data_IF_015790803075
#
_entry.id   IF_015790803075
#
_cell.length_a   1.000
_cell.length_b   1.000
_cell.length_c   1.000
_cell.angle_alpha   90.00
_cell.angle_beta   90.00
_cell.angle_gamma   90.00
#
_symmetry.space_group_name_H-M   'P 1'
#
loop_
_entity.id
_entity.type
_entity.pdbx_description
1 polymer ?
#
# COMPACT_ATOMS: atom_id res chain seq x y z
N UNK A 1 -25.27 -1.37 20.17
CA UNK A 1 -24.19 -2.04 20.11
C UNK A 1 -22.94 -1.02 19.22
N UNK A 2 -22.14 -0.72 19.98
CA UNK A 2 -20.63 -0.58 18.95
C UNK A 2 -20.16 -1.68 18.24
N UNK A 3 -20.27 -1.60 16.78
CA UNK A 3 -19.31 -2.59 16.21
C UNK A 3 -18.40 -2.52 16.45
N UNK A 4 -17.18 -3.34 16.98
CA UNK A 4 -15.84 -3.24 17.13
C UNK A 4 -15.63 -3.36 15.77
N UNK A 5 -14.37 -2.73 15.42
CA UNK A 5 -13.64 -2.99 13.93
C UNK A 5 -12.45 -3.53 14.76
N UNK A 6 -12.64 -4.88 14.38
CA UNK A 6 -11.96 -6.11 13.93
C UNK A 6 -10.77 -5.61 12.94
N UNK A 7 -9.75 -5.16 13.03
CA UNK A 7 -8.58 -5.01 11.61
C UNK A 7 -7.48 -6.48 11.99
N UNK A 8 -7.28 -7.03 10.78
CA UNK A 8 -6.90 -8.38 10.78
C UNK A 8 -5.23 -7.63 10.20
N UNK A 9 -4.39 -7.69 10.85
CA UNK A 9 -2.95 -7.28 10.41
C UNK A 9 -1.97 -8.02 9.58
N UNK A 10 -2.80 -9.09 9.76
CA UNK A 10 -2.13 -10.65 8.49
C UNK A 10 -2.76 -10.38 6.96
N UNK A 11 -3.57 -10.17 7.41
CA UNK A 11 -4.33 -10.24 5.76
C UNK A 11 -4.22 -8.71 5.25
N UNK A 12 -4.12 -7.36 5.75
CA UNK A 12 -4.17 -6.18 5.50
C UNK A 12 -2.30 -6.36 4.47
N UNK A 13 -1.31 -7.28 5.63
CA UNK A 13 0.16 -7.28 4.73
C UNK A 13 0.13 -7.71 3.74
N UNK A 14 -0.53 -9.04 4.37
CA UNK A 14 -1.23 -10.24 2.70
C UNK A 14 -1.47 -9.53 1.17
N UNK A 15 -3.02 -8.43 1.58
CA UNK A 15 -3.27 -7.64 0.67
C UNK A 15 -2.21 -6.59 0.01
N UNK A 16 -1.71 -6.29 0.97
CA UNK A 16 -0.37 -4.62 0.54
C UNK A 16 0.59 -5.42 -0.05
N UNK A 17 0.96 -6.52 -0.08
CA UNK A 17 2.11 -7.18 -0.35
C UNK A 17 1.57 -8.06 -2.41
N UNK A 18 0.22 -8.27 -2.31
CA UNK A 18 -0.31 -8.70 -3.25
C UNK A 18 -0.66 -7.50 -4.19
N UNK A 19 -1.44 -6.04 -3.97
CA UNK A 19 -1.39 -5.30 -4.59
C UNK A 19 -0.28 -4.48 -5.02
N UNK A 20 1.17 -4.59 -4.47
CA UNK A 20 2.26 -4.16 -4.42
C UNK A 20 2.39 -4.88 -5.45
N UNK A 21 2.71 -6.00 -5.56
CA UNK A 21 2.96 -6.74 -7.00
C UNK A 21 2.39 -6.89 -8.05
N UNK A 22 1.28 -6.45 -8.29
CA UNK A 22 -0.50 -6.22 -9.26
C UNK A 22 0.46 -4.95 -9.51
N UNK A 23 1.06 -4.04 -8.79
CA UNK A 23 1.11 -2.58 -9.22
C UNK A 23 2.59 -2.65 -10.16
N UNK A 24 3.11 -3.26 -9.85
CA UNK A 24 4.80 -3.28 -10.36
C UNK A 24 5.00 -3.91 -11.42
N UNK A 25 4.00 -5.53 -11.81
CA UNK A 25 3.94 -6.25 -13.17
C UNK A 25 3.11 -5.17 -13.95
N UNK A 26 2.18 -4.39 -13.50
CA UNK A 26 1.28 -3.54 -14.36
C UNK A 26 2.57 -2.39 -14.69
N UNK A 27 2.95 -2.26 -14.08
CA UNK A 27 3.79 -1.02 -14.76
C UNK A 27 5.19 -1.63 -15.51
N UNK A 28 5.44 -3.30 -15.18
CA UNK A 28 6.07 -3.63 -16.03
C UNK A 28 5.81 -3.77 -17.63
N UNK A 29 4.66 -4.28 -17.37
CA UNK A 29 3.68 -4.61 -18.89
C UNK A 29 3.18 -3.33 -19.74
N UNK A 30 2.80 -1.96 -19.39
CA UNK A 30 2.77 -0.74 -19.95
C UNK A 30 4.11 -0.53 -20.16
N UNK A 31 5.36 -0.26 -19.77
CA UNK A 31 6.67 -0.10 -20.32
C UNK A 31 6.86 -1.27 -21.26
N UNK A 32 6.73 -2.17 -21.06
CA UNK A 32 7.30 -3.14 -22.57
C UNK A 32 6.12 -2.64 -23.56
N UNK A 33 4.97 -2.87 -23.24
CA UNK A 33 3.67 -2.30 -24.48
C UNK A 33 4.28 -0.65 -25.01
N UNK A 34 4.68 0.31 -24.06
CA UNK A 34 4.83 1.56 -24.33
C UNK A 34 6.58 1.56 -25.76
N UNK A 35 7.73 0.95 -25.12
CA UNK A 35 9.02 -0.12 -25.71
C UNK A 35 8.51 -0.42 -27.23
N UNK A 36 7.14 -1.44 -27.03
CA UNK A 36 7.24 -1.83 -28.65
C UNK A 36 6.13 -0.83 -29.55
N UNK A 37 5.60 -0.30 -29.00
CA UNK A 37 4.86 0.83 -29.83
C UNK A 37 5.88 1.76 -30.28
N UNK A 38 6.76 2.28 -29.41
CA UNK A 38 7.80 3.10 -30.04
C UNK A 38 8.30 2.63 -31.02
N UNK A 39 8.82 1.40 -31.04
CA UNK A 39 9.59 0.73 -31.50
C UNK A 39 8.85 0.57 -32.83
N UNK A 40 7.60 0.15 -33.20
CA UNK A 40 7.00 0.15 -34.63
C UNK A 40 7.25 1.80 -35.17
N UNK A 41 7.09 2.52 -34.21
CA UNK A 41 7.14 4.02 -35.29
C UNK A 41 8.47 4.71 -35.45
N UNK A 42 9.72 3.94 -35.36
CA UNK A 42 11.19 4.00 -35.80
C UNK A 42 10.99 3.86 -37.51
N UNK A 43 11.50 4.74 -38.04
CA UNK A 43 11.88 4.91 -39.29
C UNK A 43 11.22 6.21 -40.16
N UNK A 44 12.40 6.62 -41.39
CA UNK A 44 11.87 7.72 -42.07
C UNK A 44 10.16 7.86 -42.42
N UNK A 45 9.79 6.81 -42.40
CA UNK A 45 7.79 7.19 -42.94
C UNK A 45 6.74 6.42 -41.48
N UNK A 46 6.44 7.17 -40.94
CA UNK A 46 5.47 6.45 -39.96
C UNK A 46 4.85 4.93 -39.87
N UNK A 47 3.70 4.69 -39.09
CA UNK A 47 3.83 3.20 -39.69
C UNK A 47 2.18 3.33 -40.58
N UNK A 48 1.44 4.61 -40.09
CA UNK A 48 0.35 4.94 -41.13
C UNK A 48 0.92 5.74 -42.36
N UNK A 49 1.90 6.52 -42.69
CA UNK A 49 2.18 6.85 -43.65
C UNK A 49 2.71 7.92 -43.32
N UNK A 50 3.28 9.15 -44.91
CA UNK A 50 3.30 10.62 -44.40
C UNK A 50 2.01 11.34 -45.70
N UNK A 51 0.96 10.82 -46.21
CA UNK A 51 0.01 11.26 -47.02
C UNK A 51 -0.72 11.65 -45.68
N UNK A 52 -1.62 12.76 -46.59
CA UNK A 52 -2.90 13.60 -46.06
C UNK A 52 -3.89 12.82 -45.22
N UNK A 53 -3.80 11.52 -45.92
CA UNK A 53 -4.27 10.52 -44.41
C UNK A 53 -3.57 9.65 -43.41
N UNK A 54 -2.80 9.23 -43.50
CA UNK A 54 -2.19 9.31 -42.31
C UNK A 54 -1.25 10.25 -41.40
N UNK A 55 -1.11 11.64 -41.89
CA UNK A 55 -0.99 12.65 -40.56
C UNK A 55 -2.34 13.01 -40.08
N UNK A 56 -3.76 13.13 -40.68
CA UNK A 56 -4.53 12.72 -40.26
C UNK A 56 -4.92 11.34 -38.49
N UNK A 57 -4.78 10.28 -39.08
CA UNK A 57 -4.48 9.50 -38.19
C UNK A 57 -3.89 9.03 -37.70
N UNK A 58 -2.27 9.98 -37.60
CA UNK A 58 -1.52 9.91 -36.87
C UNK A 58 -1.68 10.97 -35.40
N UNK A 59 -2.28 12.08 -36.01
CA UNK A 59 -2.48 13.12 -34.71
C UNK A 59 -3.53 12.12 -33.71
N UNK A 60 -4.47 11.82 -34.02
CA UNK A 60 -5.27 10.61 -33.34
C UNK A 60 -4.38 9.15 -32.30
N UNK A 61 -3.62 8.78 -33.27
CA UNK A 61 -3.16 7.01 -33.13
C UNK A 61 -1.85 7.86 -31.68
N UNK A 62 -1.21 9.02 -32.38
CA UNK A 62 -0.25 9.39 -31.09
C UNK A 62 -1.06 10.37 -29.81
N UNK A 63 -2.08 10.76 -29.74
CA UNK A 63 -2.83 11.68 -28.85
C UNK A 63 -3.22 10.53 -27.72
N UNK A 64 -3.73 9.47 -28.57
CA UNK A 64 -4.40 8.41 -27.94
C UNK A 64 -3.18 7.24 -27.42
N UNK A 65 -2.42 7.19 -27.97
CA UNK A 65 -1.30 6.73 -27.37
C UNK A 65 -0.32 7.10 -26.26
N UNK A 66 -0.02 8.16 -25.93
CA UNK A 66 0.64 9.36 -25.08
C UNK A 66 -0.57 9.15 -23.90
N UNK A 67 -1.65 9.64 -23.76
CA UNK A 67 -2.98 9.67 -22.88
C UNK A 67 -2.69 8.04 -22.31
N UNK A 68 -2.77 7.16 -23.06
CA UNK A 68 -2.85 5.88 -22.51
C UNK A 68 -1.69 5.49 -22.03
N UNK A 69 -0.01 5.92 -22.25
CA UNK A 69 0.82 6.01 -21.72
C UNK A 69 0.91 6.50 -20.32
N UNK A 70 0.40 7.68 -20.62
CA UNK A 70 0.77 8.27 -19.02
C UNK A 70 -0.58 7.90 -17.89
N UNK A 71 -1.94 7.50 -18.60
CA UNK A 71 -3.01 7.38 -17.92
C UNK A 71 -3.02 5.77 -17.05
N UNK A 72 -2.03 4.85 -18.32
CA UNK A 72 -1.69 3.45 -17.29
C UNK A 72 -0.18 3.43 -16.30
N UNK A 73 0.66 4.51 -16.43
CA UNK A 73 1.53 4.92 -15.73
C UNK A 73 1.38 5.22 -14.22
N UNK A 74 0.11 6.30 -14.52
CA UNK A 74 -0.36 6.47 -13.46
C UNK A 74 -1.06 5.85 -12.22
N UNK A 75 -1.97 5.23 -13.15
CA UNK A 75 -2.54 3.92 -12.64
C UNK A 75 -1.77 2.89 -12.07
N UNK A 76 -0.75 2.45 -13.08
CA UNK A 76 0.40 1.52 -12.10
C UNK A 76 0.63 1.73 -10.76
N UNK A 77 1.39 3.37 -10.92
CA UNK A 77 1.79 3.72 -8.97
C UNK A 77 0.52 3.64 -8.14
N UNK A 78 -0.17 4.28 -8.66
CA UNK A 78 -1.76 4.35 -7.26
C UNK A 78 -1.90 2.75 -6.69
N UNK A 79 -2.18 2.08 -8.06
CA UNK A 79 -1.83 0.44 -7.25
C UNK A 79 -0.69 0.04 -6.05
N UNK A 80 0.32 0.21 -6.75
CA UNK A 80 1.67 0.29 -5.68
C UNK A 80 1.16 0.78 -4.30
N UNK A 81 0.67 2.18 -4.23
CA UNK A 81 0.69 3.08 -3.61
C UNK A 81 -0.33 2.72 -2.68
N UNK A 82 -1.55 1.99 -3.37
CA UNK A 82 -2.54 1.34 -2.26
C UNK A 82 -1.87 0.28 -1.35
N UNK A 83 -1.36 -0.58 -2.11
CA UNK A 83 -0.57 -1.95 -1.29
C UNK A 83 0.96 -1.32 0.13
N UNK A 84 1.16 -0.67 -0.67
CA UNK A 84 2.28 0.23 0.64
C UNK A 84 1.14 0.75 0.88
N UNK A 85 -0.20 1.57 1.71
CA UNK A 85 -0.69 1.79 2.63
C UNK A 85 -1.00 1.00 3.34
N UNK A 86 -1.71 -0.41 2.59
CA UNK A 86 -2.22 -1.31 3.71
C UNK A 86 -1.43 -2.07 4.54
N UNK A 87 0.05 -2.32 4.00
CA UNK A 87 0.96 -2.97 4.44
C UNK A 87 1.44 -1.35 5.86
N UNK A 88 1.76 -0.66 5.83
CA UNK A 88 1.61 0.48 6.64
C UNK A 88 0.51 0.64 7.49
N UNK A 89 -0.69 0.39 7.26
CA UNK A 89 -1.74 0.26 8.48
C UNK A 89 -1.39 -0.95 9.05
N UNK A 90 -1.51 -2.13 8.76
CA UNK A 90 -1.02 -3.76 9.46
C UNK A 90 0.12 -2.96 10.41
N UNK A 91 1.06 -2.26 9.74
CA UNK A 91 1.91 -2.20 10.60
C UNK A 91 1.97 -0.98 12.01
N UNK A 92 1.43 0.11 11.61
CA UNK A 92 0.48 0.87 12.55
C UNK A 92 -0.45 0.27 13.68
N UNK A 93 -1.13 -0.95 13.03
CA UNK A 93 -2.09 -1.36 14.15
C UNK A 93 -1.06 -2.63 15.42
N UNK A 94 -0.62 -3.15 14.61
CA UNK A 94 0.47 -4.12 15.57
C UNK A 94 1.57 -3.08 16.67
N UNK A 95 1.68 -1.97 15.87
CA UNK A 95 2.54 -1.09 16.84
C UNK A 95 1.53 -0.61 17.82
N UNK A 96 0.58 -0.08 17.71
CA UNK A 96 -0.63 -0.11 18.71
C UNK A 96 -1.04 -0.73 19.36
N UNK A 97 -1.34 -2.09 19.73
CA UNK A 97 -1.73 -2.79 20.24
C UNK A 97 -0.30 -3.55 21.21
N UNK A 98 0.75 -3.49 20.42
CA UNK A 98 1.64 -3.74 21.17
C UNK A 98 1.96 -2.83 22.16
N UNK A 99 2.02 -1.16 22.27
CA UNK A 99 1.89 0.31 23.16
C UNK A 99 0.77 -0.30 24.11
N UNK A 100 -0.62 -0.44 24.00
CA UNK A 100 -1.35 -1.15 24.66
C UNK A 100 -1.48 -1.58 25.41
N UNK A 101 -0.60 -2.96 25.06
CA UNK A 101 -0.32 -3.94 26.09
C UNK A 101 0.84 -3.92 27.00
N UNK A 102 1.65 -3.44 26.07
CA UNK A 102 2.53 -2.85 27.21
C UNK A 102 2.21 -1.92 28.13
N UNK A 103 1.27 -1.10 28.58
CA UNK A 103 0.85 0.05 28.93
C UNK A 103 -0.11 -0.69 30.24
N UNK A 104 -1.11 -1.72 29.69
CA UNK A 104 -1.54 -2.56 30.88
C UNK A 104 -0.89 -3.38 31.55
N UNK A 105 0.17 -4.31 31.17
CA UNK A 105 1.00 -4.81 31.49
C UNK A 105 2.02 -4.05 32.74
N UNK A 106 2.11 -2.80 32.60
CA UNK A 106 2.91 -1.73 33.53
C UNK A 106 1.64 -1.46 34.65
N UNK A 107 0.73 -1.03 34.29
CA UNK A 107 -0.82 -0.72 34.89
C UNK A 107 -0.93 -2.25 35.64
N UNK A 108 -0.95 -2.75 35.56
CA UNK A 108 -1.15 -4.02 36.11
C UNK A 108 -0.21 -4.32 37.34
N UNK A 109 0.90 -4.36 37.20
CA UNK A 109 2.38 -4.15 37.74
C UNK A 109 2.30 -3.46 39.00
N UNK A 110 2.14 -2.13 38.63
CA UNK A 110 1.80 -1.01 39.59
C UNK A 110 0.27 -1.42 40.34
N UNK A 111 -0.46 -1.65 40.26
CA UNK A 111 -1.71 -1.87 41.19
C UNK A 111 -1.15 -3.61 41.73
N UNK A 112 -0.57 -4.31 41.59
CA UNK A 112 0.15 -5.34 42.44
C UNK A 112 1.18 -5.13 43.49
N UNK A 113 1.70 -3.83 43.05
CA UNK A 113 2.48 -3.10 43.80
C UNK A 113 1.82 -2.57 45.14
N UNK A 114 1.02 -1.96 45.21
CA UNK A 114 0.18 -1.10 45.60
C UNK A 114 -0.75 -1.69 46.01
N UNK A 115 -1.57 -2.64 45.89
CA UNK A 115 -1.49 -4.02 46.48
C UNK A 115 -0.68 -4.46 47.85
N UNK A 116 0.08 -5.11 47.31
CA UNK A 116 1.59 -5.47 48.17
C UNK A 116 1.55 -4.97 49.53
N UNK A 117 1.86 -3.31 48.85
CA UNK A 117 1.79 -2.43 50.02
C UNK A 117 0.73 -2.30 51.04
N UNK A 118 -0.16 -2.19 50.36
CA UNK A 118 -1.36 -2.19 51.74
C UNK A 118 -1.85 -3.53 52.22
N UNK A 119 -1.12 -4.83 51.81
CA UNK A 119 -1.57 -5.98 52.31
C UNK A 119 -0.40 -6.24 53.34
N UNK A 120 0.63 -5.10 53.39
CA UNK A 120 1.82 -5.64 54.25
C UNK A 120 1.94 -4.64 55.63
N UNK A 121 1.03 -3.68 55.25
CA UNK A 121 0.53 -2.78 56.34
C UNK A 121 -0.74 -2.93 57.42
N UNK A 122 -0.99 -4.27 56.53
CA UNK A 122 -2.73 -5.00 57.24
C UNK A 122 -2.40 -5.96 58.23
N UNK A 123 -1.08 -6.60 58.02
CA UNK A 123 -0.43 -7.75 58.57
C UNK A 123 0.06 -7.10 59.89
N UNK A 124 -0.42 -7.18 60.75
CA UNK A 124 0.64 -6.72 62.40
C UNK A 124 1.73 -7.90 62.16
N UNK A 125 2.78 -6.96 62.72
CA UNK A 125 3.98 -7.94 63.01
C UNK A 125 3.58 -8.24 64.55
N UNK A 126 3.12 -9.84 64.70
CA UNK A 126 3.00 -10.14 66.00
C UNK A 126 4.72 -10.19 66.20
N UNK A 127 4.67 -9.78 67.51
CA UNK A 127 6.72 -10.16 68.60
C UNK A 127 6.39 -11.63 69.19
#
# INVERSE_FOLDING_TARGET
MSRQIVVDPVSLRAEGRVLGAVGEDFSAAVRDLSARLGALEQGGTPPWGDDDLGEKFGVVYEGLRDGMKESMASLGTRIGEIGQKLQGMAAGHEANESATDGSFRTLEGSQGAVGGRIGALQRPQVV
#
